data_IF_167899492411
#
_entry.id   IF_167899492411
#
_cell.length_a   1.000
_cell.length_b   1.000
_cell.length_c   1.000
_cell.angle_alpha   90.00
_cell.angle_beta   90.00
_cell.angle_gamma   90.00
#
_symmetry.space_group_name_H-M   'P 1'
#
loop_
_entity.id
_entity.type
_entity.pdbx_description
1 polymer ?
#
# COMPACT_ATOMS: atom_id res chain seq x y z
N UNK A 1 -6.11 -7.23 14.81
CA UNK A 1 -6.50 -6.08 14.13
C UNK A 1 -6.71 -7.40 13.16
N UNK A 2 -8.08 -7.12 12.04
CA UNK A 2 -8.36 -7.75 10.76
C UNK A 2 -8.00 -7.00 9.62
N UNK A 3 -7.13 -7.42 8.44
CA UNK A 3 -7.04 -6.84 7.40
C UNK A 3 -8.42 -6.64 6.66
N UNK A 4 -8.51 -6.21 5.45
CA UNK A 4 -9.79 -6.25 4.92
C UNK A 4 -10.59 -7.72 4.27
N UNK A 5 -9.85 -8.53 4.26
CA UNK A 5 -10.10 -9.50 3.44
C UNK A 5 -10.47 -10.49 4.57
N UNK A 6 -9.70 -10.44 5.68
CA UNK A 6 -10.82 -11.08 6.96
C UNK A 6 -11.47 -10.70 7.70
N UNK A 7 -11.62 -9.25 7.27
CA UNK A 7 -12.88 -8.18 8.10
C UNK A 7 -14.39 -8.79 7.73
N UNK A 8 -14.61 -8.67 6.52
CA UNK A 8 -15.93 -9.56 5.82
C UNK A 8 -16.26 -10.51 5.80
N UNK A 9 -15.17 -11.55 6.42
CA UNK A 9 -15.35 -13.05 6.08
C UNK A 9 -15.88 -12.85 7.74
N UNK A 10 -15.43 -12.20 8.94
CA UNK A 10 -15.88 -11.76 10.21
C UNK A 10 -17.02 -11.52 10.28
N UNK A 11 -17.10 -10.55 9.58
CA UNK A 11 -18.81 -9.61 9.73
C UNK A 11 -19.72 -10.93 9.44
N UNK A 12 -19.38 -11.53 8.16
CA UNK A 12 -20.31 -12.09 7.59
C UNK A 12 -20.62 -13.36 8.83
N UNK A 13 -19.51 -13.72 9.69
CA UNK A 13 -19.96 -14.71 10.66
C UNK A 13 -20.41 -14.34 12.06
N UNK A 14 -21.16 -12.87 11.99
CA UNK A 14 -21.94 -12.12 12.97
C UNK A 14 -20.92 -11.79 14.20
N UNK A 15 -19.57 -11.42 13.61
CA UNK A 15 -18.77 -10.38 14.80
C UNK A 15 -18.64 -8.95 14.52
N UNK A 16 -18.58 -8.44 15.01
CA UNK A 16 -19.16 -7.10 15.94
C UNK A 16 -18.05 -6.05 15.74
N UNK A 17 -17.97 -5.02 15.04
CA UNK A 17 -16.41 -3.93 15.13
C UNK A 17 -16.62 -3.17 15.84
N UNK A 18 -15.37 -3.39 16.89
CA UNK A 18 -15.12 -2.48 17.76
C UNK A 18 -14.34 -1.16 17.33
N UNK A 19 -13.62 -1.07 16.67
CA UNK A 19 -12.63 0.35 15.64
C UNK A 19 -12.36 -0.27 14.37
N UNK A 20 -12.40 1.33 13.78
CA UNK A 20 -12.32 1.24 12.49
C UNK A 20 -11.15 2.35 12.09
N UNK A 21 -10.04 1.90 11.91
CA UNK A 21 -8.94 2.99 11.51
C UNK A 21 -9.39 3.90 10.41
N UNK A 22 -9.79 3.31 9.62
CA UNK A 22 -9.98 4.07 8.29
C UNK A 22 -10.91 5.49 8.74
N UNK A 23 -11.52 5.10 9.15
CA UNK A 23 -13.16 6.21 10.35
C UNK A 23 -12.07 7.34 10.30
N UNK A 24 -10.89 6.83 11.05
CA UNK A 24 -9.89 7.73 12.28
C UNK A 24 -8.74 8.81 11.22
N UNK A 25 -8.62 8.19 10.30
CA UNK A 25 -7.49 8.88 9.49
C UNK A 25 -6.80 8.75 9.47
N UNK A 26 -6.17 7.28 10.27
CA UNK A 26 -4.76 6.82 10.77
C UNK A 26 -3.88 6.87 9.53
N UNK A 27 -3.20 7.47 8.88
CA UNK A 27 -2.12 7.06 8.25
C UNK A 27 -0.92 6.13 9.06
N UNK A 28 -1.10 4.73 8.98
CA UNK A 28 -0.64 3.96 9.08
C UNK A 28 0.25 3.25 8.35
N UNK A 29 1.42 3.27 8.01
CA UNK A 29 2.02 2.36 6.38
C UNK A 29 1.56 1.01 6.66
N UNK A 30 0.75 0.30 6.33
CA UNK A 30 0.42 -1.27 6.41
C UNK A 30 1.15 -1.82 5.25
N UNK A 31 1.52 -1.17 4.00
CA UNK A 31 1.98 -2.21 3.24
C UNK A 31 3.08 -1.15 2.74
N UNK A 32 4.44 -1.39 2.66
CA UNK A 32 5.45 -0.63 1.75
C UNK A 32 6.32 -1.29 1.08
N UNK A 33 7.04 -0.53 0.39
CA UNK A 33 7.90 -1.49 -1.03
C UNK A 33 9.05 -0.71 0.08
N UNK A 34 10.41 -2.27 0.44
CA UNK A 34 11.31 -1.86 0.62
C UNK A 34 12.31 -2.27 0.32
N UNK A 35 13.20 -1.99 0.25
CA UNK A 35 14.93 -2.47 -0.13
C UNK A 35 15.97 -1.70 0.56
N UNK A 36 17.46 -2.48 0.51
CA UNK A 36 18.27 -1.86 0.66
C UNK A 36 19.26 -0.44 -0.01
N UNK A 37 19.73 0.20 0.88
CA UNK A 37 20.48 1.71 0.48
C UNK A 37 21.25 0.58 -0.65
N UNK A 38 21.95 -0.03 -0.78
CA UNK A 38 22.96 -0.58 -1.58
C UNK A 38 22.38 -1.06 -2.38
N UNK A 39 21.56 -2.05 -2.71
CA UNK A 39 20.30 -2.41 -4.41
C UNK A 39 20.08 -0.95 -4.56
N UNK A 40 19.71 -0.19 -3.97
CA UNK A 40 19.14 1.62 -4.65
C UNK A 40 20.41 2.09 -5.46
N UNK A 41 21.56 2.17 -4.79
CA UNK A 41 22.90 2.69 -5.58
C UNK A 41 23.40 1.71 -6.68
N UNK A 42 23.01 0.21 -6.89
CA UNK A 42 23.79 -0.59 -7.39
C UNK A 42 23.10 -0.80 -8.58
N UNK A 43 21.59 -0.93 -8.43
CA UNK A 43 20.84 -1.32 -9.54
C UNK A 43 19.62 -0.25 -9.54
N UNK A 44 20.09 1.41 -9.73
CA UNK A 44 19.10 2.11 -9.96
C UNK A 44 17.65 2.19 -10.99
N UNK A 45 18.62 1.91 -12.00
CA UNK A 45 17.33 1.32 -13.17
C UNK A 45 16.68 0.05 -13.05
N UNK A 46 16.85 -1.36 -12.47
CA UNK A 46 16.01 -2.08 -11.77
C UNK A 46 14.94 -1.19 -10.90
N UNK A 47 15.35 -0.51 -10.09
CA UNK A 47 14.37 0.13 -8.82
C UNK A 47 13.26 1.04 -9.89
N UNK A 48 13.72 1.65 -10.89
CA UNK A 48 12.74 2.42 -11.41
C UNK A 48 12.16 1.62 -11.85
N UNK A 49 12.38 1.12 -13.16
CA UNK A 49 11.75 -0.19 -13.45
C UNK A 49 10.19 -0.96 -12.82
N UNK A 50 11.02 -1.31 -11.56
CA UNK A 50 9.93 -1.86 -10.37
C UNK A 50 8.93 -1.20 -9.92
N UNK A 51 9.50 0.17 -10.06
CA UNK A 51 8.41 1.27 -9.38
C UNK A 51 7.33 1.60 -10.52
N UNK A 52 7.75 1.55 -11.57
CA UNK A 52 6.82 1.81 -13.03
C UNK A 52 5.90 1.19 -12.83
N UNK A 53 6.28 -0.44 -13.19
CA UNK A 53 5.53 -1.02 -13.19
C UNK A 53 4.69 -1.83 -11.51
N UNK A 54 4.89 -1.37 -10.30
CA UNK A 54 3.93 -1.15 -9.33
C UNK A 54 3.17 0.04 -9.77
N UNK A 55 3.30 1.14 -10.12
CA UNK A 55 1.93 2.37 -10.77
C UNK A 55 1.08 1.69 -11.27
N UNK A 56 1.91 1.14 -12.64
CA UNK A 56 1.18 0.37 -13.22
C UNK A 56 -0.48 -0.64 -13.20
N UNK A 57 0.40 -1.28 -12.37
CA UNK A 57 -0.39 -2.30 -11.83
C UNK A 57 -1.19 -1.52 -10.45
N UNK A 58 -0.86 -0.64 -10.07
CA UNK A 58 -2.23 -0.07 -9.21
C UNK A 58 -2.74 0.56 -10.11
N UNK A 59 -2.83 1.20 -11.05
CA UNK A 59 -3.49 2.05 -12.49
C UNK A 59 -4.38 0.86 -12.93
N UNK A 60 -3.78 -0.67 -13.62
CA UNK A 60 -4.76 -1.35 -13.85
C UNK A 60 -5.70 -1.76 -13.25
N UNK A 61 -5.09 -1.80 -12.07
CA UNK A 61 -6.09 -2.53 -10.79
C UNK A 61 -7.22 -1.96 -10.53
N UNK A 62 -7.05 -0.15 -10.32
CA UNK A 62 -8.23 0.99 -10.50
C UNK A 62 -8.95 0.70 -11.38
N UNK A 63 -8.30 0.66 -13.06
CA UNK A 63 -9.45 0.28 -14.13
C UNK A 63 -9.73 -0.83 -14.29
N UNK A 64 -9.43 -1.63 -13.91
CA UNK A 64 -9.99 -3.22 -14.80
C UNK A 64 -10.78 -3.76 -13.26
N UNK A 65 -11.75 -3.40 -12.94
CA UNK A 65 -12.95 -4.16 -12.01
C UNK A 65 -12.57 -5.60 -12.03
N UNK A 66 -13.54 -6.72 -12.76
CA UNK A 66 -13.71 -7.28 -12.93
C UNK A 66 -12.65 -8.58 -13.03
N UNK A 67 -11.40 -8.32 -13.83
CA UNK A 67 -10.44 -8.97 -13.98
C UNK A 67 -9.29 -8.77 -12.27
N UNK A 68 -9.58 -7.82 -12.06
CA UNK A 68 -8.79 -7.03 -10.71
C UNK A 68 -9.46 -8.38 -9.47
N UNK A 69 -10.69 -8.12 -9.99
CA UNK A 69 -11.63 -9.07 -8.14
C UNK A 69 -11.01 -10.58 -8.90
N UNK A 70 -11.12 -11.06 -10.11
CA UNK A 70 -10.39 -12.69 -10.28
C UNK A 70 -9.03 -13.04 -9.84
N UNK A 71 -7.99 -11.86 -10.42
CA UNK A 71 -7.11 -11.55 -9.73
C UNK A 71 -6.61 -11.81 -8.17
N UNK A 72 -7.68 -10.92 -7.40
CA UNK A 72 -7.86 -11.10 -5.74
C UNK A 72 -8.03 -12.26 -5.20
N UNK A 73 -9.52 -12.99 -6.17
CA UNK A 73 -9.81 -14.14 -5.60
C UNK A 73 -8.86 -15.49 -6.00
N UNK A 74 -7.72 -15.26 -6.99
CA UNK A 74 -6.81 -16.41 -7.53
C UNK A 74 -5.43 -16.32 -6.00
N UNK A 75 -5.21 -14.88 -5.63
CA UNK A 75 -4.21 -15.32 -4.60
C UNK A 75 -4.77 -15.03 -3.43
N UNK A 76 -5.79 -14.61 -2.99
CA UNK A 76 -6.23 -14.31 -1.54
C UNK A 76 -7.36 -15.72 -1.26
N UNK A 77 -7.26 -16.92 -2.19
CA UNK A 77 -7.78 -17.89 -2.34
C UNK A 77 -9.39 -17.59 -1.93
N UNK A 78 -9.90 -16.62 -1.65
CA UNK A 78 -11.42 -16.59 -1.62
C UNK A 78 -12.57 -16.78 -2.91
N UNK A 79 -13.36 -17.62 -2.83
CA UNK A 79 -14.24 -17.58 -3.68
C UNK A 79 -15.43 -16.57 -3.51
N UNK A 80 -15.71 -15.69 -2.62
CA UNK A 80 -16.81 -15.14 -2.32
C UNK A 80 -16.90 -13.88 -2.84
N UNK A 81 -17.49 -13.47 -3.88
CA UNK A 81 -16.79 -12.65 -5.70
C UNK A 81 -17.96 -11.65 -4.49
N UNK A 82 -18.67 -11.34 -3.35
CA UNK A 82 -19.30 -10.15 -3.11
C UNK A 82 -18.33 -9.19 -1.96
N UNK A 83 -17.55 -10.79 -1.41
CA UNK A 83 -16.36 -10.30 -0.43
C UNK A 83 -15.16 -9.70 -0.98
N UNK A 84 -14.82 -10.40 -2.19
CA UNK A 84 -13.98 -9.79 -3.37
C UNK A 84 -14.27 -8.33 -3.69
N UNK A 85 -15.43 -8.34 -4.04
CA UNK A 85 -15.95 -7.08 -4.57
C UNK A 85 -15.50 -5.68 -3.81
N UNK A 86 -16.00 -6.20 -2.48
CA UNK A 86 -15.90 -4.89 -1.09
C UNK A 86 -14.49 -4.52 -0.85
N UNK A 87 -13.46 -5.97 -0.86
CA UNK A 87 -12.23 -6.06 -0.93
C UNK A 87 -11.53 -4.98 -1.95
N UNK A 88 -12.47 -4.95 -2.85
CA UNK A 88 -11.34 -3.98 -4.54
C UNK A 88 -12.33 -2.95 -4.21
N UNK A 89 -13.17 -2.50 -3.85
CA UNK A 89 -13.58 -0.83 -3.66
C UNK A 89 -12.44 -0.34 -2.64
N UNK A 90 -12.45 -1.26 -1.77
CA UNK A 90 -11.53 -0.33 -0.68
C UNK A 90 -10.09 -0.30 -0.99
N UNK A 91 -9.65 -1.11 -0.98
CA UNK A 91 -8.29 -1.13 -1.76
C UNK A 91 -7.97 -0.29 -2.89
N UNK A 92 -9.07 0.09 -4.07
CA UNK A 92 -9.45 1.16 -4.99
C UNK A 92 -8.89 2.37 -4.88
N UNK A 93 -9.92 2.81 -2.90
CA UNK A 93 -10.32 4.17 -2.81
C UNK A 93 -8.81 4.60 -1.78
N UNK A 94 -7.83 3.64 -1.50
CA UNK A 94 -6.25 3.42 -0.42
C UNK A 94 -5.73 3.63 -1.21
N UNK A 95 -5.55 3.11 -2.30
CA UNK A 95 -3.58 2.87 -3.28
C UNK A 95 -3.89 4.08 -4.05
N UNK A 96 -3.14 5.15 -3.69
CA UNK A 96 -2.86 6.38 -4.44
C UNK A 96 -2.05 6.23 -5.95
N UNK A 97 -2.35 6.29 -6.70
CA UNK A 97 -1.50 7.09 -7.90
C UNK A 97 -0.29 6.53 -8.17
N UNK A 98 0.40 7.50 -7.18
CA UNK A 98 2.06 7.42 -6.63
C UNK A 98 2.71 7.04 -5.23
N UNK A 99 2.32 5.71 -5.19
CA UNK A 99 2.37 5.70 -3.43
C UNK A 99 3.52 6.26 -2.91
N UNK A 100 3.27 7.71 -2.51
CA UNK A 100 4.43 8.28 -1.54
C UNK A 100 4.36 7.83 -0.09
N UNK A 101 5.69 7.56 0.67
CA UNK A 101 5.66 7.11 2.20
C UNK A 101 5.33 8.66 2.97
N UNK A 102 4.64 8.74 3.87
CA UNK A 102 4.80 10.00 4.50
C UNK A 102 5.76 9.61 5.90
N UNK A 103 6.38 10.84 6.56
CA UNK A 103 7.15 11.29 7.60
C UNK A 103 6.38 11.00 9.08
N UNK A 104 4.85 11.47 8.85
CA UNK A 104 4.26 10.85 9.81
C UNK A 104 3.48 9.61 10.17
N UNK A 105 3.75 9.03 9.00
CA UNK A 105 2.83 7.46 8.87
C UNK A 105 4.30 6.25 9.42
N UNK A 106 5.24 7.17 8.78
CA UNK A 106 6.83 6.30 9.01
C UNK A 106 7.13 6.81 10.81
N UNK A 107 6.70 7.72 11.29
CA UNK A 107 7.08 8.11 12.90
C UNK A 107 5.57 7.14 13.85
N UNK A 108 4.52 7.42 13.44
CA UNK A 108 3.65 6.55 14.27
C UNK A 108 4.06 4.77 14.11
N UNK A 109 4.46 4.38 12.95
CA UNK A 109 5.09 3.04 13.05
C UNK A 109 6.08 3.08 13.85
N UNK A 110 7.32 3.65 13.96
CA UNK A 110 8.16 3.96 14.72
C UNK A 110 7.75 3.93 16.70
N UNK A 111 6.98 4.57 16.54
CA UNK A 111 6.28 4.67 17.65
C UNK A 111 6.01 3.74 18.74
N UNK A 112 4.77 2.85 17.29
CA UNK A 112 3.99 1.82 17.76
C UNK A 112 5.49 0.27 18.02
N UNK A 113 6.15 0.47 17.24
CA UNK A 113 7.14 -0.52 17.24
C UNK A 113 7.94 0.01 18.58
N UNK A 114 8.24 1.11 18.93
CA UNK A 114 9.08 1.68 20.27
C UNK A 114 8.03 0.81 21.81
N UNK A 115 6.93 0.21 21.35
CA UNK A 115 6.25 -0.69 22.73
C UNK A 115 6.96 -1.89 22.63
N UNK A 116 7.62 -2.24 21.84
CA UNK A 116 8.58 -3.85 21.30
C UNK A 116 10.04 -3.82 21.43
N UNK A 117 10.49 -2.36 20.78
CA UNK A 117 12.13 -2.61 20.67
C UNK A 117 11.86 -0.87 20.97
N UNK A 118 12.86 -0.48 22.16
CA UNK A 118 13.17 0.66 22.42
C UNK A 118 14.21 1.59 21.58
N UNK A 119 14.86 0.72 20.68
CA UNK A 119 15.43 1.35 19.37
C UNK A 119 14.93 2.02 18.82
N UNK A 120 13.59 2.06 18.31
CA UNK A 120 12.68 2.37 17.28
C UNK A 120 12.16 4.01 18.04
N UNK A 121 12.58 4.29 18.75
CA UNK A 121 12.56 6.11 20.07
C UNK A 121 13.01 6.74 19.50
N UNK A 122 14.55 6.55 19.33
CA UNK A 122 15.72 6.90 19.05
C UNK A 122 15.76 7.09 16.97
N UNK A 123 15.41 6.17 16.84
CA UNK A 123 15.08 6.36 15.01
C UNK A 123 14.33 7.68 14.74
N UNK A 124 14.96 7.72 13.50
CA UNK A 124 14.24 9.53 12.87
C UNK A 124 13.35 8.36 11.28
N UNK A 125 12.16 9.13 11.30
CA UNK A 125 11.26 8.54 10.49
C UNK A 125 12.12 8.79 8.87
N UNK A 126 12.61 9.48 8.39
CA UNK A 126 13.16 10.08 6.84
C UNK A 126 14.25 9.19 7.01
N UNK A 127 14.95 8.32 8.28
CA UNK A 127 16.17 7.42 7.64
C UNK A 127 15.20 6.26 7.02
N UNK A 128 14.25 6.11 6.87
CA UNK A 128 13.55 4.78 6.41
C UNK A 128 13.20 5.48 5.00
N UNK A 129 12.50 6.53 4.77
CA UNK A 129 11.99 7.10 3.54
C UNK A 129 12.75 7.33 2.79
N UNK A 130 13.24 6.84 1.41
CA UNK A 130 13.29 7.28 0.12
C UNK A 130 12.90 7.51 -1.18
N UNK A 131 12.03 8.73 -1.26
CA UNK A 131 11.46 9.37 -2.45
C UNK A 131 11.72 9.51 -3.74
N UNK A 132 13.36 9.37 -4.07
CA UNK A 132 14.02 9.66 -4.88
C UNK A 132 13.68 9.35 -6.33
N UNK A 133 13.51 8.27 -6.75
CA UNK A 133 12.90 7.29 -7.44
C UNK A 133 11.71 7.46 -7.92
N UNK A 134 10.55 7.63 -7.27
CA UNK A 134 9.24 7.98 -6.92
C UNK A 134 8.66 9.16 -7.89
N UNK A 135 9.44 10.37 -7.30
CA UNK A 135 9.67 11.95 -7.61
C UNK A 135 10.32 12.00 -9.31
N UNK A 136 10.94 11.39 -9.62
CA UNK A 136 11.89 11.11 -10.69
C UNK A 136 10.78 10.57 -11.91
N UNK A 137 9.99 9.45 -11.32
CA UNK A 137 8.85 9.16 -12.20
C UNK A 137 7.86 10.21 -12.35
N UNK A 138 7.15 10.58 -11.32
CA UNK A 138 6.45 11.69 -11.40
C UNK A 138 6.48 12.41 -12.23
N UNK A 139 7.83 13.45 -12.02
CA UNK A 139 8.63 14.41 -12.68
C UNK A 139 8.22 14.30 -14.31
N UNK A 140 9.19 13.26 -14.63
CA UNK A 140 9.32 12.53 -15.92
C UNK A 140 7.44 12.68 -16.67
N UNK A 141 6.53 12.85 -16.13
CA UNK A 141 5.08 12.77 -17.12
C UNK A 141 4.70 11.22 -16.98
N UNK A 142 5.11 10.29 -16.42
CA UNK A 142 5.11 8.96 -16.59
C UNK A 142 3.38 8.67 -15.70
N UNK A 143 3.67 8.89 -14.94
CA UNK A 143 2.13 8.63 -13.91
C UNK A 143 1.17 9.49 -14.57
N UNK A 144 0.94 10.99 -14.95
CA UNK A 144 0.26 11.48 -15.86
C UNK A 144 -0.22 11.09 -16.92
N UNK A 145 0.82 10.48 -17.79
CA UNK A 145 -0.25 9.96 -19.14
C UNK A 145 -0.26 8.28 -18.79
N UNK A 146 -0.04 7.92 -18.02
CA UNK A 146 -1.32 6.22 -17.30
C UNK A 146 -2.69 6.97 -17.36
N UNK A 147 -2.83 8.13 -16.87
CA UNK A 147 -4.19 8.04 -16.29
C UNK A 147 -4.88 9.09 -17.52
N UNK A 148 -4.20 9.56 -18.70
CA UNK A 148 -4.72 10.16 -19.89
C UNK A 148 -5.11 9.61 -20.89
N UNK A 149 -4.78 7.92 -20.58
CA UNK A 149 -5.33 6.76 -21.44
C UNK A 149 -6.37 6.57 -21.01
#
# INVERSE_FOLDING_TARGET
>A
MLTPEFYLLAKKAGFVTLADPLSVKIDFPQNTIATSRAFLKSQPEAVTQYLKAAIEAIHYFKNNREESIRILGKYLGIQDREALAEIYELYKNVLAPLPLSTVEGMQMLLGWMAQRDPRAKEARAEQFIDSTSLREIEKSGFVSSLYQR
#
